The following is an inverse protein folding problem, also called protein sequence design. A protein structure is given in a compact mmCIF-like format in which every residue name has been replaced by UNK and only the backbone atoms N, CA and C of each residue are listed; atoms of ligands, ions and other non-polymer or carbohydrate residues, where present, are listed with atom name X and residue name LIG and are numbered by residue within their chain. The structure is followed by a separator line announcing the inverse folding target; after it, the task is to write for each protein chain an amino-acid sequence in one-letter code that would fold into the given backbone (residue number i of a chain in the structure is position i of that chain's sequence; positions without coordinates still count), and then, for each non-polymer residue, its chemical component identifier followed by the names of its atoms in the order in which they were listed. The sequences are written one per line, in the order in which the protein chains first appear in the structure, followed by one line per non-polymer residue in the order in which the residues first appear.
data_IF_074080939994
#
_entry.id   IF_074080939994
#
_cell.length_a   1.000
_cell.length_b   1.000
_cell.length_c   1.000
_cell.angle_alpha   90.00
_cell.angle_beta   90.00
_cell.angle_gamma   90.00
#
_symmetry.space_group_name_H-M   'P 1'
#
loop_
_entity.id
_entity.type
_entity.pdbx_description
1 polymer ?
#
# COMPACT_ATOMS: atom_id res chain seq x y z
N UNK A 1 -67.13 60.59 9.69
CA UNK A 1 -67.84 59.30 9.77
C UNK A 1 -68.41 58.69 8.32
N UNK A 2 -67.92 57.50 7.86
CA UNK A 2 -67.74 56.43 7.15
C UNK A 2 -67.49 56.58 5.38
N UNK A 3 -66.27 55.86 5.30
CA UNK A 3 -65.73 55.47 4.21
C UNK A 3 -66.46 54.59 3.58
N UNK A 4 -66.17 54.36 2.37
CA UNK A 4 -66.53 53.02 1.61
C UNK A 4 -67.80 52.86 0.99
N UNK A 5 -67.44 52.44 -0.27
CA UNK A 5 -66.92 51.53 -1.02
C UNK A 5 -67.52 51.35 -2.30
N UNK A 6 -66.40 51.28 -3.21
CA UNK A 6 -66.65 49.73 -4.25
C UNK A 6 -67.28 50.32 -5.87
N UNK A 7 -66.31 50.53 -6.69
CA UNK A 7 -66.63 49.16 -7.70
C UNK A 7 -65.18 49.81 -8.47
N UNK A 8 -64.17 48.31 -8.50
CA UNK A 8 -63.99 47.51 -9.09
C UNK A 8 -63.78 47.77 -10.39
N UNK A 9 -62.97 46.43 -10.53
CA UNK A 9 -62.16 46.02 -11.87
C UNK A 9 -60.63 47.00 -12.37
N UNK A 10 -59.59 46.07 -12.33
CA UNK A 10 -58.67 45.69 -12.77
C UNK A 10 -57.63 45.07 -12.42
N UNK A 11 -57.77 43.19 -12.18
CA UNK A 11 -58.23 42.63 -12.93
C UNK A 11 -56.83 42.18 -13.72
N UNK A 12 -56.62 41.36 -13.08
CA UNK A 12 -55.79 40.18 -13.36
C UNK A 12 -54.80 39.75 -14.14
N UNK A 13 -53.88 41.11 -14.77
CA UNK A 13 -52.93 40.92 -15.40
C UNK A 13 -50.75 40.67 -15.08
N UNK A 14 -51.28 41.03 -13.47
CA UNK A 14 -50.07 40.81 -12.63
C UNK A 14 -49.84 39.80 -12.44
N UNK A 15 -50.60 39.26 -11.72
CA UNK A 15 -50.43 38.06 -10.78
C UNK A 15 -49.79 36.52 -11.97
N UNK A 16 -50.49 36.28 -12.81
CA UNK A 16 -49.83 35.40 -14.12
C UNK A 16 -48.34 35.85 -14.38
N UNK A 17 -48.18 37.08 -14.33
CA UNK A 17 -46.41 37.56 -14.69
C UNK A 17 -45.61 37.29 -13.82
N UNK A 18 -45.98 37.22 -12.81
CA UNK A 18 -45.28 37.12 -11.22
C UNK A 18 -45.43 35.79 -11.08
N UNK A 19 -46.18 35.09 -10.87
CA UNK A 19 -45.75 33.50 -10.77
C UNK A 19 -45.00 32.48 -12.42
N UNK A 20 -44.98 32.81 -12.98
CA UNK A 20 -44.77 32.86 -14.70
C UNK A 20 -42.53 32.97 -13.96
N UNK A 21 -42.57 34.17 -13.60
CA UNK A 21 -41.38 34.49 -13.32
C UNK A 21 -40.28 33.75 -12.20
N UNK A 22 -41.51 33.24 -11.04
CA UNK A 22 -41.34 32.77 -10.05
C UNK A 22 -40.95 31.11 -10.13
N UNK A 23 -41.91 30.56 -11.04
CA UNK A 23 -41.43 29.27 -11.85
C UNK A 23 -40.04 29.30 -12.66
N UNK A 24 -40.07 29.96 -13.19
CA UNK A 24 -38.43 30.30 -13.88
C UNK A 24 -37.66 30.31 -12.99
N UNK A 25 -37.65 31.00 -11.61
CA UNK A 25 -36.59 31.18 -10.78
C UNK A 25 -36.18 29.68 -9.90
N UNK A 26 -37.10 29.00 -10.24
CA UNK A 26 -37.35 27.90 -9.30
C UNK A 26 -36.13 26.91 -10.13
N UNK A 27 -37.23 27.05 -11.57
CA UNK A 27 -35.78 26.27 -12.26
C UNK A 27 -34.71 25.89 -12.96
N UNK A 28 -34.13 27.41 -12.40
CA UNK A 28 -32.93 27.59 -12.51
C UNK A 28 -31.77 27.16 -11.32
N UNK A 29 -32.43 27.04 -10.37
CA UNK A 29 -31.67 26.67 -9.42
C UNK A 29 -31.84 25.33 -8.61
N UNK A 30 -32.48 24.44 -9.59
CA UNK A 30 -32.14 22.70 -9.18
C UNK A 30 -31.10 21.83 -10.62
N UNK A 31 -29.71 22.62 -10.30
CA UNK A 31 -29.03 22.13 -10.58
C UNK A 31 -27.79 21.59 -9.61
N UNK A 32 -27.98 21.42 -8.79
CA UNK A 32 -27.12 20.53 -7.76
C UNK A 32 -27.97 19.21 -6.99
N UNK A 33 -27.80 18.28 -7.96
CA UNK A 33 -27.94 17.33 -7.50
C UNK A 33 -27.48 15.58 -8.22
N UNK A 34 -26.59 15.10 -7.58
CA UNK A 34 -25.77 14.04 -7.83
C UNK A 34 -24.44 14.00 -9.29
N UNK A 35 -23.76 14.72 -8.92
CA UNK A 35 -22.22 14.10 -8.67
C UNK A 35 -22.29 12.86 -7.49
N UNK A 36 -22.93 11.50 -7.66
CA UNK A 36 -22.43 10.54 -7.17
C UNK A 36 -21.06 10.35 -7.58
N UNK A 37 -20.02 10.97 -6.71
CA UNK A 37 -19.11 10.25 -6.99
C UNK A 37 -18.92 8.86 -6.13
N UNK A 38 -18.83 7.81 -7.19
CA UNK A 38 -18.51 6.56 -7.13
C UNK A 38 -17.26 6.54 -6.11
N UNK A 39 -17.30 6.66 -4.93
CA UNK A 39 -16.35 6.67 -3.98
C UNK A 39 -15.77 5.12 -3.91
N UNK A 40 -14.63 5.34 -5.26
CA UNK A 40 -13.79 4.09 -5.30
C UNK A 40 -13.60 3.37 -3.92
N UNK A 41 -13.69 2.69 -3.51
CA UNK A 41 -13.67 1.78 -2.10
C UNK A 41 -12.11 1.93 -2.32
N UNK A 42 -11.41 2.55 -1.68
CA UNK A 42 -10.34 2.52 -1.58
C UNK A 42 -9.94 1.00 -0.63
N UNK A 43 -9.72 -0.02 -1.98
CA UNK A 43 -9.31 -1.91 -1.12
C UNK A 43 -7.75 -1.64 -0.96
N UNK A 44 -7.11 -1.29 0.24
CA UNK A 44 -6.03 -1.42 1.06
C UNK A 44 -5.58 -0.65 2.39
N UNK A 45 -5.76 -1.35 2.89
CA UNK A 45 -5.47 -0.67 4.43
C UNK A 45 -4.07 -1.01 4.76
N UNK A 46 -3.15 -0.21 5.01
CA UNK A 46 -1.90 -0.36 5.46
C UNK A 46 -1.41 -1.44 5.98
N UNK A 47 -0.12 -2.21 5.46
CA UNK A 47 0.26 -3.71 5.76
C UNK A 47 1.18 -3.40 7.25
N UNK A 48 0.64 -4.23 8.31
CA UNK A 48 1.35 -4.53 9.86
C UNK A 48 2.29 -5.65 9.67
N UNK A 49 3.44 -5.48 10.08
CA UNK A 49 4.67 -6.57 10.02
C UNK A 49 4.70 -6.94 12.01
N UNK A 50 4.69 -8.78 12.29
CA UNK A 50 5.54 -8.59 13.42
C UNK A 50 7.36 -8.88 12.86
N UNK A 51 8.50 -8.13 13.85
CA UNK A 51 8.92 -8.77 13.69
C UNK A 51 10.23 -9.31 14.25
N UNK A 52 11.14 -10.29 13.99
CA UNK A 52 11.63 -10.94 14.99
C UNK A 52 13.24 -10.87 14.77
N UNK A 53 14.08 -10.81 15.55
CA UNK A 53 15.53 -11.12 15.69
C UNK A 53 16.11 -12.22 15.38
N UNK A 54 17.19 -12.25 14.62
CA UNK A 54 17.50 -13.75 14.11
C UNK A 54 19.37 -13.36 13.84
N UNK A 55 19.70 -14.12 12.87
CA UNK A 55 20.44 -14.19 12.29
C UNK A 55 20.04 -15.11 10.60
N UNK A 56 21.26 -14.54 9.69
CA UNK A 56 20.88 -14.90 8.58
C UNK A 56 21.97 -15.91 7.66
N UNK A 57 21.85 -16.82 8.23
CA UNK A 57 23.25 -18.21 7.75
C UNK A 57 23.16 -18.40 6.11
N UNK A 58 24.49 -17.34 5.46
CA UNK A 58 24.95 -17.82 4.00
C UNK A 58 25.15 -19.58 3.76
N UNK A 59 24.07 -20.08 3.07
CA UNK A 59 23.98 -21.48 2.79
C UNK A 59 24.98 -21.83 1.26
N UNK A 60 25.05 -20.92 0.37
CA UNK A 60 25.34 -20.91 -0.60
C UNK A 60 25.80 -19.81 -1.29
N UNK A 61 26.73 -19.38 -1.99
CA UNK A 61 27.03 -18.41 -3.43
C UNK A 61 27.40 -18.41 -4.13
N UNK A 62 26.73 -18.94 -5.36
CA UNK A 62 27.12 -19.11 -6.78
C UNK A 62 27.23 -18.51 -8.05
N UNK A 63 27.97 -17.92 -8.75
CA UNK A 63 27.15 -17.59 -10.07
C UNK A 63 26.00 -17.53 -10.81
N UNK A 64 25.23 -16.83 -11.06
CA UNK A 64 23.98 -16.84 -11.47
C UNK A 64 24.42 -17.63 -12.80
N UNK A 65 23.21 -18.26 -13.26
CA UNK A 65 23.18 -19.33 -14.79
C UNK A 65 22.51 -18.38 -15.78
N UNK A 66 23.45 -17.96 -17.16
CA UNK A 66 22.46 -17.21 -17.84
C UNK A 66 23.16 -15.77 -17.66
N UNK A 67 23.56 -15.30 -16.73
CA UNK A 67 23.85 -13.79 -16.32
C UNK A 67 24.93 -13.92 -16.17
N UNK A 68 26.08 -12.82 -16.55
CA UNK A 68 27.67 -12.14 -16.07
C UNK A 68 27.46 -11.61 -14.77
N UNK A 69 28.40 -11.87 -14.16
CA UNK A 69 28.95 -11.04 -13.26
C UNK A 69 28.13 -11.07 -12.05
N UNK A 70 26.58 -11.61 -12.12
CA UNK A 70 25.77 -11.85 -10.96
C UNK A 70 25.89 -13.17 -9.91
N UNK A 71 26.05 -12.74 -8.86
CA UNK A 71 25.32 -14.00 -8.04
C UNK A 71 23.92 -14.32 -6.92
N UNK A 72 24.10 -15.71 -7.25
CA UNK A 72 22.70 -16.53 -6.44
C UNK A 72 23.10 -16.70 -4.76
N UNK A 73 22.53 -16.00 -4.22
CA UNK A 73 23.03 -15.74 -2.48
C UNK A 73 22.11 -16.52 -1.76
N UNK A 74 21.98 -17.78 -1.41
CA UNK A 74 20.87 -18.25 -0.88
C UNK A 74 21.01 -18.42 1.16
N UNK A 75 20.51 -17.86 1.97
CA UNK A 75 20.42 -18.51 3.23
C UNK A 75 19.17 -18.80 4.20
N UNK A 76 19.83 -18.89 5.16
CA UNK A 76 18.75 -19.65 5.90
C UNK A 76 18.66 -18.75 7.18
N UNK A 77 17.13 -18.59 8.04
CA UNK A 77 16.73 -17.86 8.93
C UNK A 77 16.81 -18.45 10.47
N UNK A 78 17.88 -17.98 11.33
CA UNK A 78 17.65 -18.61 12.78
C UNK A 78 17.15 -17.74 14.07
N UNK A 79 16.19 -17.83 14.85
CA UNK A 79 15.88 -17.09 15.50
C UNK A 79 15.70 -17.92 16.87
N UNK A 80 16.08 -17.33 18.13
CA UNK A 80 15.58 -17.89 19.46
C UNK A 80 14.05 -17.30 19.56
N UNK A 81 13.48 -16.71 19.57
CA UNK A 81 12.07 -16.60 19.13
C UNK A 81 11.11 -17.65 18.69
N UNK A 82 10.10 -17.36 19.38
CA UNK A 82 9.04 -18.25 18.76
C UNK A 82 7.69 -17.28 17.80
N UNK A 83 8.40 -17.65 16.76
CA UNK A 83 7.26 -17.49 15.51
C UNK A 83 5.84 -18.12 15.69
N UNK A 84 4.77 -17.12 15.76
CA UNK A 84 3.78 -17.19 16.20
C UNK A 84 2.75 -17.88 15.24
N UNK A 85 3.13 -17.25 14.01
CA UNK A 85 2.52 -17.33 12.46
C UNK A 85 3.02 -18.02 12.35
N UNK A 86 1.66 -19.47 11.56
CA UNK A 86 2.34 -20.52 12.12
C UNK A 86 2.88 -20.81 10.20
N UNK A 87 2.14 -19.76 9.10
CA UNK A 87 2.57 -19.86 7.74
C UNK A 87 4.06 -19.03 7.34
N UNK A 88 4.90 -18.70 8.49
CA UNK A 88 6.32 -18.40 8.71
C UNK A 88 7.11 -19.42 9.38
N UNK A 89 6.21 -20.13 9.97
CA UNK A 89 7.10 -21.32 10.38
C UNK A 89 7.36 -22.39 9.01
N UNK A 90 9.05 -22.42 8.23
CA UNK A 90 8.95 -23.79 7.28
C UNK A 90 10.79 -23.77 7.79
N UNK A 91 10.43 -24.93 8.44
CA UNK A 91 11.89 -25.62 9.04
C UNK A 91 12.35 -25.81 7.32
N UNK A 92 13.87 -25.13 7.37
CA UNK A 92 15.14 -25.66 6.10
C UNK A 92 14.67 -24.91 5.25
N UNK A 93 13.68 -23.80 5.03
CA UNK A 93 13.43 -22.94 4.04
C UNK A 93 15.03 -21.89 3.60
N UNK A 94 15.02 -21.88 2.22
CA UNK A 94 15.99 -21.06 1.58
C UNK A 94 15.51 -19.39 0.98
N UNK A 95 16.13 -18.74 1.50
CA UNK A 95 15.63 -17.70 1.03
C UNK A 95 17.03 -17.21 0.39
N UNK A 96 16.67 -16.38 -0.93
CA UNK A 96 17.80 -15.28 -1.96
C UNK A 96 17.93 -13.95 -1.12
N UNK A 97 19.46 -13.56 -1.05
CA UNK A 97 19.61 -12.09 -0.95
C UNK A 97 19.71 -11.48 -2.45
N UNK A 98 18.57 -10.60 -2.43
CA UNK A 98 18.62 -9.50 -3.72
C UNK A 98 18.86 -8.07 -2.93
N UNK A 99 19.10 -7.12 -3.92
CA UNK A 99 19.00 -5.32 -3.68
C UNK A 99 17.70 -5.00 -3.92
N UNK A 100 17.83 -3.82 -3.31
CA UNK A 100 16.64 -2.92 -3.48
C UNK A 100 15.73 -2.83 -4.45
N UNK A 101 16.50 -3.33 -5.72
CA UNK A 101 15.84 -2.67 -6.75
C UNK A 101 15.53 -4.65 -7.63
N UNK A 102 15.51 -5.42 -6.83
CA UNK A 102 15.35 -6.63 -7.19
C UNK A 102 16.08 -7.33 -7.74
N UNK A 103 17.56 -7.00 -8.41
CA UNK A 103 18.68 -6.97 -9.11
C UNK A 103 18.93 -8.61 -8.23
N UNK A 104 20.20 -9.29 -8.76
CA UNK A 104 21.23 -9.90 -8.12
C UNK A 104 22.37 -9.40 -7.35
N UNK A 105 23.27 -9.77 -6.56
CA UNK A 105 24.20 -8.94 -5.56
C UNK A 105 25.47 -9.77 -6.87
N UNK A 106 26.41 -8.41 -7.05
CA UNK A 106 27.51 -8.42 -7.90
C UNK A 106 28.71 -8.94 -6.78
N UNK A 107 29.62 -9.37 -7.65
CA UNK A 107 31.42 -9.69 -6.87
C UNK A 107 31.40 -8.42 -5.91
N UNK A 108 31.26 -7.03 -6.55
CA UNK A 108 31.79 -5.81 -5.36
C UNK A 108 30.89 -5.94 -4.30
N UNK A 109 29.65 -5.96 -4.48
CA UNK A 109 28.40 -6.41 -3.05
C UNK A 109 29.36 -7.54 -2.18
N UNK A 110 29.27 -8.69 -2.61
CA UNK A 110 29.94 -9.51 -1.71
C UNK A 110 31.14 -9.32 -1.13
N UNK A 111 31.92 -8.88 -1.79
CA UNK A 111 33.20 -8.60 -1.29
C UNK A 111 33.34 -7.48 -0.07
N UNK A 112 32.15 -6.20 -0.11
CA UNK A 112 31.84 -4.79 0.77
C UNK A 112 31.42 -5.46 2.22
N UNK A 113 30.54 -6.60 2.11
CA UNK A 113 29.73 -6.99 2.93
C UNK A 113 30.48 -8.21 3.05
N UNK A 114 31.35 -8.55 2.55
CA UNK A 114 32.27 -9.91 2.92
C UNK A 114 31.44 -11.26 3.26
N UNK A 115 30.30 -10.94 2.23
CA UNK A 115 29.54 -12.45 1.87
C UNK A 115 29.89 -13.15 1.45
N UNK A 116 30.12 -14.72 2.81
CA UNK A 116 30.89 -16.18 2.24
C UNK A 116 29.84 -17.12 2.23
N UNK A 117 29.88 -17.91 2.12
CA UNK A 117 29.20 -19.67 2.89
C UNK A 117 29.84 -19.55 4.20
N UNK A 118 28.56 -20.30 5.11
CA UNK A 118 29.12 -20.17 6.40
C UNK A 118 28.84 -18.69 6.92
N UNK A 119 28.88 -17.88 6.83
CA UNK A 119 28.72 -16.23 7.35
C UNK A 119 27.75 -16.31 7.96
N UNK A 120 27.47 -15.66 9.28
CA UNK A 120 26.18 -15.25 9.49
C UNK A 120 26.22 -13.97 10.05
N UNK A 121 24.63 -13.08 9.29
CA UNK A 121 24.72 -11.34 9.35
C UNK A 121 23.21 -11.40 10.40
N UNK A 122 22.90 -10.66 10.94
CA UNK A 122 22.03 -10.12 11.89
C UNK A 122 20.97 -9.46 10.36
N UNK A 123 20.31 -10.43 10.90
CA UNK A 123 18.92 -10.24 10.23
C UNK A 123 17.47 -10.02 11.04
N UNK A 124 16.89 -9.38 10.81
CA UNK A 124 15.51 -9.16 11.43
C UNK A 124 14.05 -9.77 10.09
N UNK A 125 13.35 -10.86 10.20
CA UNK A 125 12.27 -11.44 9.77
C UNK A 125 10.84 -10.85 10.29
N UNK A 126 10.70 -10.03 9.00
CA UNK A 126 9.06 -9.86 9.36
C UNK A 126 7.92 -10.32 8.95
N UNK A 127 7.16 -10.82 9.56
CA UNK A 127 5.87 -11.71 8.83
C UNK A 127 4.90 -10.65 8.80
N UNK A 128 4.08 -10.88 8.02
CA UNK A 128 2.72 -9.96 8.06
C UNK A 128 1.30 -10.12 9.01
N UNK A 129 0.95 -9.28 9.71
CA UNK A 129 -0.22 -9.56 10.96
C UNK A 129 -1.27 -9.16 10.18
N UNK A 130 -1.76 -8.41 9.57
CA UNK A 130 -2.42 -7.29 8.65
C UNK A 130 -2.27 -6.73 7.67
N UNK A 131 -3.09 -7.11 6.02
CA UNK A 131 -3.27 -6.64 4.90
C UNK A 131 -2.81 -7.81 4.02
N UNK A 132 -2.72 -7.52 2.95
CA UNK A 132 -2.37 -8.37 1.91
C UNK A 132 -1.36 -8.78 0.98
N UNK A 133 -0.11 -7.82 1.56
CA UNK A 133 1.28 -7.53 1.07
C UNK A 133 1.69 -9.12 1.26
N UNK A 134 3.48 -8.81 1.12
CA UNK A 134 4.33 -9.81 1.00
C UNK A 134 4.35 -10.42 2.56
N UNK A 135 4.24 -12.09 2.83
CA UNK A 135 3.95 -12.49 3.69
C UNK A 135 4.83 -12.28 4.91
N UNK A 136 6.43 -12.68 3.96
CA UNK A 136 7.52 -12.34 4.97
C UNK A 136 8.74 -11.95 4.32
N UNK A 137 8.80 -10.75 4.67
CA UNK A 137 10.35 -10.41 4.17
C UNK A 137 11.59 -10.31 5.56
N UNK A 138 12.88 -10.22 4.75
CA UNK A 138 13.83 -9.62 5.57
C UNK A 138 14.39 -8.65 5.33
N UNK A 139 15.10 -8.21 6.61
CA UNK A 139 15.85 -6.87 7.01
C UNK A 139 17.73 -6.49 7.26
N UNK A 140 17.95 -6.83 6.57
CA UNK A 140 19.80 -6.74 7.35
C UNK A 140 20.47 -5.75 7.66
N UNK A 141 20.08 -5.57 8.70
CA UNK A 141 21.23 -3.66 9.33
C UNK A 141 22.32 -3.60 8.89
N UNK A 142 23.13 -4.27 8.45
CA UNK A 142 24.83 -4.67 8.20
C UNK A 142 24.77 -4.52 6.88
N UNK A 143 23.92 -4.72 6.02
CA UNK A 143 24.12 -4.95 4.14
C UNK A 143 23.01 -3.77 4.02
N UNK A 144 23.70 -2.50 3.84
CA UNK A 144 22.67 -1.51 3.04
C UNK A 144 22.39 -1.43 1.67
N UNK A 145 21.06 -2.07 1.49
CA UNK A 145 20.31 -2.15 0.62
C UNK A 145 20.18 -3.66 -0.20
N UNK A 146 20.43 -4.66 1.00
CA UNK A 146 20.17 -6.05 1.21
C UNK A 146 18.59 -6.15 1.40
N UNK A 147 18.11 -6.87 0.33
CA UNK A 147 16.67 -7.50 0.70
C UNK A 147 16.84 -8.93 0.54
N UNK A 148 15.63 -9.85 0.80
CA UNK A 148 15.09 -11.06 0.38
C UNK A 148 13.94 -11.18 -0.71
N UNK A 149 13.76 -12.02 -1.27
CA UNK A 149 13.27 -12.75 -2.19
C UNK A 149 13.25 -14.31 -1.49
#
# INVERSE_FOLDING_TARGET
MKDLSTFASLGSIGFASVIMVLICLVLFFSCDLAAVSSARTKVGGTCIYKQYSGEAEIISVAPRKGASAEYEVRFSFHTNETIQEEFALDEGKQWLIVQKDFSYPHENFLTQYDITTGKRLPCYMKVITKGTCTPVLFDFPTIRNGRSQ
#
